data_IF_045468475859
#
_entry.id   IF_045468475859
#
_cell.length_a   1.000
_cell.length_b   1.000
_cell.length_c   1.000
_cell.angle_alpha   90.00
_cell.angle_beta   90.00
_cell.angle_gamma   90.00
#
_symmetry.space_group_name_H-M   'P 1'
#
loop_
_entity.id
_entity.type
_entity.pdbx_description
1 polymer ?
#
# COMPACT_ATOMS: atom_id res chain seq x y z
N UNK A 1 19.04 -19.70 23.06
CA UNK A 1 18.41 -20.44 21.95
C UNK A 1 18.53 -19.56 20.98
N UNK A 2 19.13 -19.58 19.98
CA UNK A 2 18.59 -18.80 18.81
C UNK A 2 17.59 -19.57 17.84
N UNK A 3 16.30 -18.62 17.57
CA UNK A 3 15.39 -19.00 16.80
C UNK A 3 15.98 -18.48 15.02
N UNK A 4 15.88 -19.63 14.39
CA UNK A 4 16.24 -19.61 13.53
C UNK A 4 15.10 -19.05 12.71
N UNK A 5 15.07 -18.24 12.04
CA UNK A 5 13.98 -17.69 11.30
C UNK A 5 13.89 -18.39 9.63
N UNK A 6 13.08 -19.10 9.38
CA UNK A 6 13.40 -19.87 7.21
C UNK A 6 13.63 -18.70 6.90
N UNK A 7 14.72 -18.71 5.59
CA UNK A 7 15.06 -17.82 4.88
C UNK A 7 13.82 -17.84 3.57
N UNK A 8 13.00 -16.92 3.90
CA UNK A 8 12.06 -16.05 2.81
C UNK A 8 12.97 -16.11 1.39
N UNK A 9 12.87 -16.91 0.60
CA UNK A 9 13.60 -16.78 -1.15
C UNK A 9 12.73 -15.66 -1.68
N UNK A 10 13.20 -14.43 -1.36
CA UNK A 10 12.96 -12.82 -2.02
C UNK A 10 13.32 -13.48 -3.31
N UNK A 11 12.76 -13.25 -4.24
CA UNK A 11 12.32 -13.23 -5.55
C UNK A 11 13.35 -12.05 -5.52
N UNK A 12 14.15 -11.29 -5.51
CA UNK A 12 14.78 -10.48 -6.15
C UNK A 12 14.64 -10.31 -7.57
N UNK A 13 13.39 -9.75 -7.72
CA UNK A 13 13.08 -9.32 -9.28
C UNK A 13 14.02 -8.07 -9.82
N UNK A 14 15.28 -8.97 -10.54
CA UNK A 14 15.73 -7.53 -11.10
C UNK A 14 14.98 -6.56 -11.97
N UNK A 15 14.97 -5.35 -11.78
CA UNK A 15 14.46 -4.32 -12.71
C UNK A 15 14.76 -5.06 -14.16
N UNK A 16 13.68 -5.67 -14.91
CA UNK A 16 13.62 -6.44 -15.57
C UNK A 16 13.86 -5.51 -17.29
N UNK A 17 14.78 -6.08 -18.08
CA UNK A 17 15.38 -4.99 -19.08
C UNK A 17 14.41 -4.65 -20.16
N UNK A 18 13.56 -4.14 -19.98
CA UNK A 18 12.38 -3.52 -20.85
C UNK A 18 13.29 -3.59 -22.19
N UNK A 19 11.95 -4.39 -23.04
CA UNK A 19 11.99 -4.18 -25.08
C UNK A 19 12.16 -3.15 -24.95
N UNK A 20 13.09 -2.48 -26.09
CA UNK A 20 13.70 -1.36 -26.51
C UNK A 20 12.30 -0.14 -26.30
N UNK A 21 12.99 0.90 -25.71
CA UNK A 21 12.42 2.24 -25.88
C UNK A 21 12.01 3.33 -24.52
N UNK A 22 11.66 2.12 -23.04
CA UNK A 22 11.37 2.71 -22.06
C UNK A 22 12.58 2.78 -21.14
N UNK A 23 12.54 4.24 -21.06
CA UNK A 23 13.78 4.49 -20.01
C UNK A 23 13.23 3.88 -18.59
N UNK A 24 14.17 2.73 -18.03
CA UNK A 24 13.82 2.39 -16.70
C UNK A 24 14.07 3.80 -15.78
N UNK A 25 13.27 3.75 -14.72
CA UNK A 25 13.10 4.57 -13.59
C UNK A 25 14.58 4.01 -13.00
N UNK A 26 15.70 4.48 -13.22
CA UNK A 26 16.95 4.18 -12.43
C UNK A 26 17.05 4.71 -10.85
N UNK A 27 15.98 5.39 -10.21
CA UNK A 27 15.36 5.72 -9.01
C UNK A 27 15.72 4.38 -8.33
N UNK A 28 15.24 3.28 -8.66
CA UNK A 28 14.75 2.58 -7.67
C UNK A 28 16.13 1.61 -7.17
N UNK A 29 17.31 2.35 -7.02
CA UNK A 29 18.45 1.67 -6.57
C UNK A 29 18.43 2.26 -5.20
N UNK A 30 18.31 3.40 -4.95
CA UNK A 30 17.82 4.57 -3.61
C UNK A 30 17.06 4.54 -3.20
N UNK A 31 16.78 4.48 -1.75
CA UNK A 31 15.72 4.88 -1.02
C UNK A 31 14.82 5.53 -1.47
N UNK A 32 14.77 7.08 -2.04
CA UNK A 32 14.49 7.83 -2.16
C UNK A 32 13.60 7.53 -3.31
N UNK A 33 14.53 7.08 -4.15
CA UNK A 33 13.51 6.42 -5.92
C UNK A 33 12.47 5.63 -5.36
N UNK A 34 12.92 4.55 -4.80
CA UNK A 34 11.86 3.59 -4.43
C UNK A 34 10.61 4.23 -3.99
N UNK A 35 10.96 5.25 -3.07
CA UNK A 35 9.72 5.95 -2.31
C UNK A 35 9.04 6.54 -3.53
N UNK A 36 9.46 7.25 -3.99
CA UNK A 36 9.15 8.02 -5.13
C UNK A 36 8.23 7.02 -6.39
N UNK A 37 8.64 6.11 -6.47
CA UNK A 37 7.77 5.30 -7.30
C UNK A 37 6.43 4.40 -6.88
N UNK A 38 6.44 4.27 -5.28
CA UNK A 38 5.59 4.12 -4.35
C UNK A 38 4.84 4.88 -4.46
N UNK A 39 5.07 6.33 -4.13
CA UNK A 39 4.40 7.30 -4.20
C UNK A 39 3.33 7.68 -5.63
N UNK A 40 4.10 7.76 -6.97
CA UNK A 40 3.64 7.78 -8.01
C UNK A 40 2.56 6.69 -8.57
N UNK A 41 2.76 5.45 -7.98
CA UNK A 41 1.25 4.76 -8.68
C UNK A 41 0.04 4.54 -7.76
N UNK A 42 0.51 4.92 -6.18
CA UNK A 42 -0.34 5.01 -5.39
C UNK A 42 -0.71 6.69 -5.18
N UNK A 43 -0.11 7.41 -4.36
CA UNK A 43 -0.94 8.82 -4.48
C UNK A 43 -1.09 9.74 -5.68
N UNK A 44 0.07 9.72 -6.61
CA UNK A 44 -0.43 10.43 -7.62
C UNK A 44 -1.47 9.77 -8.29
N UNK A 45 -1.45 8.67 -8.45
CA UNK A 45 -2.53 8.02 -9.23
C UNK A 45 -3.76 7.95 -9.00
N UNK A 46 -4.22 8.02 -7.49
CA UNK A 46 -5.51 8.53 -6.91
C UNK A 46 -5.75 10.20 -7.29
N UNK A 47 -5.11 11.10 -7.38
CA UNK A 47 -5.17 12.12 -7.81
C UNK A 47 -5.47 12.61 -8.96
N UNK A 48 -4.72 11.93 -10.00
CA UNK A 48 -5.00 11.87 -11.61
C UNK A 48 -6.14 11.62 -11.78
N UNK A 49 -6.27 10.27 -11.19
CA UNK A 49 -7.81 9.43 -11.77
C UNK A 49 -8.51 9.41 -10.75
N UNK A 50 -8.91 10.89 -9.94
CA UNK A 50 -10.34 11.41 -8.94
C UNK A 50 -11.78 10.45 -9.58
N UNK A 51 -12.43 10.28 -9.02
CA UNK A 51 -13.86 9.99 -9.03
C UNK A 51 -13.66 8.58 -10.37
N UNK A 52 -12.47 8.05 -10.56
CA UNK A 52 -12.58 6.94 -11.85
C UNK A 52 -11.88 5.81 -11.26
N UNK A 53 -12.12 4.18 -11.61
CA UNK A 53 -11.59 3.14 -11.07
C UNK A 53 -10.27 2.76 -11.55
N UNK A 54 -9.78 3.80 -12.37
CA UNK A 54 -8.51 3.94 -13.01
C UNK A 54 -7.35 4.53 -11.32
N UNK A 55 -8.01 5.12 -10.40
CA UNK A 55 -7.54 5.59 -9.44
C UNK A 55 -6.78 4.27 -8.66
N UNK A 56 -7.08 3.35 -8.88
CA UNK A 56 -6.83 2.04 -7.72
C UNK A 56 -5.73 0.65 -9.22
N UNK A 57 -5.87 1.63 -9.98
CA UNK A 57 -5.27 0.26 -11.39
C UNK A 57 -3.97 0.02 -10.74
N UNK A 58 -2.94 0.88 -10.17
CA UNK A 58 -1.34 0.50 -9.84
C UNK A 58 -1.78 0.38 -8.38
N UNK A 59 -2.72 0.05 -7.75
CA UNK A 59 -2.87 -1.00 -6.34
C UNK A 59 -1.94 -1.95 -6.15
N UNK A 60 -1.80 -3.07 -7.32
CA UNK A 60 -1.14 -4.05 -7.08
C UNK A 60 0.31 -3.69 -7.26
N UNK A 61 0.93 -3.00 -8.04
CA UNK A 61 2.26 -2.65 -8.35
C UNK A 61 2.95 -1.90 -6.84
N UNK A 62 2.12 -1.24 -6.78
CA UNK A 62 2.28 -0.80 -5.26
C UNK A 62 2.53 -1.57 -4.43
N UNK A 63 1.73 -1.99 -3.66
CA UNK A 63 1.67 -3.19 -3.31
C UNK A 63 2.76 -3.82 -2.69
N UNK A 64 3.55 -3.93 -3.78
CA UNK A 64 4.45 -5.13 -4.12
C UNK A 64 5.66 -4.36 -3.84
N UNK A 65 6.02 -3.10 -4.66
CA UNK A 65 7.34 -2.64 -4.45
C UNK A 65 7.17 -2.00 -2.50
N UNK A 66 6.10 -1.74 -2.24
CA UNK A 66 5.85 -1.38 -0.44
C UNK A 66 6.67 -3.03 0.25
N UNK A 67 6.14 -4.03 0.09
CA UNK A 67 6.52 -4.56 0.89
C UNK A 67 7.95 -5.12 0.49
N UNK A 68 8.06 -5.28 -1.00
CA UNK A 68 9.61 -5.12 -0.92
C UNK A 68 10.88 -4.41 -0.24
N UNK A 69 10.60 -3.33 -0.35
CA UNK A 69 11.36 -2.15 0.38
C UNK A 69 11.45 -2.20 2.05
N UNK A 70 10.15 -2.83 2.46
CA UNK A 70 10.43 -3.52 4.00
C UNK A 70 11.63 -4.28 4.22
N UNK A 71 11.82 -5.18 3.43
CA UNK A 71 12.86 -5.82 3.52
C UNK A 71 14.34 -5.60 2.89
N UNK A 72 14.46 -4.61 2.42
CA UNK A 72 15.42 -4.59 1.70
C UNK A 72 16.53 -3.49 2.94
N UNK A 73 18.12 -3.39 2.76
CA UNK A 73 18.80 -2.77 3.66
C UNK A 73 18.61 -1.27 3.75
N UNK A 74 18.09 -0.36 2.38
CA UNK A 74 17.78 0.53 2.18
C UNK A 74 16.58 1.26 2.40
N UNK A 75 15.84 0.26 3.45
CA UNK A 75 14.44 0.76 4.22
C UNK A 75 14.91 1.61 5.77
N UNK A 76 16.38 1.20 5.90
CA UNK A 76 16.84 1.83 7.22
C UNK A 76 17.69 3.51 7.05
N UNK A 77 17.69 3.56 5.78
CA UNK A 77 17.92 4.75 5.35
C UNK A 77 16.75 6.02 5.17
N UNK A 78 15.48 5.97 5.11
CA UNK A 78 14.24 6.27 4.96
C UNK A 78 14.28 6.93 6.47
N UNK A 79 13.68 8.21 6.99
CA UNK A 79 12.79 8.71 8.12
C UNK A 79 11.60 7.85 8.21
N UNK A 80 11.40 8.05 9.73
CA UNK A 80 9.99 7.42 10.13
C UNK A 80 8.49 7.89 9.17
N UNK A 81 8.95 9.17 8.41
CA UNK A 81 7.76 9.52 7.79
C UNK A 81 7.54 9.22 6.13
N UNK A 82 8.94 8.96 5.92
CA UNK A 82 9.44 8.55 4.25
C UNK A 82 8.88 7.11 4.71
N UNK A 83 9.13 6.05 5.39
CA UNK A 83 9.16 4.54 5.93
C UNK A 83 7.45 4.64 6.12
N UNK A 84 6.50 5.57 6.78
CA UNK A 84 5.06 5.58 6.88
C UNK A 84 4.48 6.28 5.17
N UNK A 85 4.76 7.06 4.37
CA UNK A 85 4.60 7.13 3.52
C UNK A 85 4.67 5.91 2.47
N UNK A 86 5.82 5.30 2.70
CA UNK A 86 6.41 3.66 1.68
C UNK A 86 5.23 2.88 2.10
N UNK A 87 4.40 3.01 3.24
CA UNK A 87 3.60 1.52 3.72
C UNK A 87 2.12 1.94 3.31
N UNK A 88 1.72 3.25 3.00
CA UNK A 88 0.41 3.10 2.58
C UNK A 88 -0.30 2.76 1.64
N UNK A 89 0.30 1.51 0.89
CA UNK A 89 -0.39 0.72 -0.36
C UNK A 89 0.01 -0.32 0.35
N UNK A 90 -0.09 -1.11 1.29
CA UNK A 90 -0.39 -2.14 2.69
C UNK A 90 -1.95 -1.28 3.27
N UNK A 91 -1.69 0.05 3.77
CA UNK A 91 -3.20 0.58 4.34
C UNK A 91 -4.08 0.57 3.37
N UNK A 92 -3.89 0.47 1.58
CA UNK A 92 -4.92 0.60 0.57
C UNK A 92 -5.31 -1.02 0.31
N UNK A 93 -5.14 -1.74 1.01
CA UNK A 93 -4.91 -3.16 -0.14
C UNK A 93 -6.59 -3.74 0.57
N UNK A 94 -6.96 -4.19 -0.09
CA UNK A 94 -8.08 -4.81 0.31
C UNK A 94 -8.17 -6.33 0.81
N UNK A 95 -7.27 -6.42 1.78
CA UNK A 95 -6.50 -7.66 2.11
C UNK A 95 -6.24 -7.56 3.50
N UNK A 96 -7.35 -8.45 4.37
CA UNK A 96 -6.97 -8.98 6.19
C UNK A 96 -5.23 -8.94 6.84
N UNK A 97 -4.93 -10.16 5.37
CA UNK A 97 -3.53 -10.36 6.35
C UNK A 97 -2.63 -9.76 5.99
N UNK A 98 -2.92 -8.17 4.88
CA UNK A 98 -2.08 -7.34 4.61
C UNK A 98 -1.91 -5.97 5.66
N UNK A 99 -3.65 -6.14 6.08
CA UNK A 99 -3.60 -4.90 7.49
C UNK A 99 -2.87 -5.46 8.95
N UNK A 100 -2.48 -7.08 8.80
CA UNK A 100 -1.80 -7.54 9.77
C UNK A 100 -0.59 -7.16 10.61
N UNK A 101 -0.26 -7.30 8.77
CA UNK A 101 1.34 -6.58 8.84
C UNK A 101 1.66 -5.09 8.75
N UNK A 102 0.60 -4.77 8.17
CA UNK A 102 1.05 -2.83 8.19
C UNK A 102 0.71 -2.34 9.81
N UNK A 103 -0.51 -3.03 10.67
CA UNK A 103 -0.28 -2.38 12.09
C UNK A 103 0.78 -3.14 12.32
N UNK A 104 1.41 -4.19 12.66
CA UNK A 104 2.77 -4.24 12.96
C UNK A 104 3.47 -3.14 12.75
N UNK A 105 3.98 -2.81 11.56
CA UNK A 105 4.74 -2.04 10.90
C UNK A 105 4.84 -0.64 11.28
N UNK A 106 3.41 -0.26 10.99
CA UNK A 106 2.76 1.01 11.77
C UNK A 106 3.20 1.41 13.26
N UNK A 107 2.92 0.60 14.07
CA UNK A 107 2.76 0.28 15.39
C UNK A 107 4.70 0.36 15.59
N UNK A 108 5.83 -0.13 14.74
CA UNK A 108 6.75 -0.18 14.95
C UNK A 108 7.45 1.51 14.38
N UNK A 109 7.12 1.61 13.57
CA UNK A 109 7.12 3.36 13.78
C UNK A 109 7.07 4.64 14.56
N UNK A 110 5.79 4.04 15.22
CA UNK A 110 5.52 4.96 16.50
C UNK A 110 5.47 6.37 16.13
N UNK A 111 4.91 6.85 14.47
CA UNK A 111 4.40 7.72 13.76
C UNK A 111 2.61 7.94 14.26
N UNK A 112 2.07 8.28 15.55
CA UNK A 112 0.51 8.18 15.81
C UNK A 112 -0.50 8.37 14.34
N UNK A 113 -0.11 9.72 13.57
CA UNK A 113 -0.59 9.92 12.38
C UNK A 113 -1.19 8.91 11.40
N UNK A 114 0.22 7.96 10.93
CA UNK A 114 0.12 6.83 10.34
C UNK A 114 -0.83 5.61 11.37
N UNK A 115 -0.37 5.16 12.52
CA UNK A 115 -1.19 4.08 13.02
C UNK A 115 -2.45 4.21 13.09
N UNK A 116 -2.88 5.56 13.47
CA UNK A 116 -4.93 5.99 13.77
C UNK A 116 -5.26 5.80 12.84
N UNK A 117 -4.53 5.94 11.48
CA UNK A 117 -4.97 5.92 9.94
C UNK A 117 -5.06 4.00 9.71
N UNK A 118 -4.49 3.67 9.84
CA UNK A 118 -4.06 1.90 9.68
C UNK A 118 -5.62 1.33 10.54
N UNK A 119 -5.78 1.54 11.85
CA UNK A 119 -6.80 1.17 13.00
C UNK A 119 -8.39 1.36 12.21
N UNK A 120 -8.13 2.49 11.46
CA UNK A 120 -9.38 3.08 11.10
C UNK A 120 -9.58 2.34 9.59
N UNK A 121 -8.70 1.98 8.93
CA UNK A 121 -8.42 0.90 7.27
C UNK A 121 -8.67 -0.13 7.66
N UNK A 122 -7.98 -0.43 8.83
CA UNK A 122 -8.45 -2.01 9.51
C UNK A 122 -9.63 -2.39 9.74
N UNK A 123 -10.12 -1.85 10.13
CA UNK A 123 -11.86 -1.84 11.05
C UNK A 123 -12.51 -2.00 9.92
N UNK A 124 -12.39 -1.39 8.53
CA UNK A 124 -13.43 -1.17 7.42
C UNK A 124 -13.32 -2.84 6.79
N UNK A 125 -11.79 -3.26 6.42
CA UNK A 125 -11.26 -4.91 6.11
C UNK A 125 -12.33 -5.98 6.71
N UNK A 126 -11.97 -5.86 7.97
CA UNK A 126 -12.33 -6.35 9.12
C UNK A 126 -13.62 -6.84 8.52
N UNK A 127 -14.41 -5.63 8.70
CA UNK A 127 -16.00 -5.51 8.58
C UNK A 127 -16.18 -6.22 7.04
N UNK A 128 -15.91 -5.52 5.94
CA UNK A 128 -16.60 -5.91 4.74
C UNK A 128 -15.57 -6.75 3.70
N UNK A 129 -14.22 -7.20 4.15
CA UNK A 129 -13.63 -7.42 3.51
C UNK A 129 -12.89 -6.43 2.37
N UNK A 130 -13.45 -5.49 2.03
CA UNK A 130 -13.48 -4.53 0.95
C UNK A 130 -13.38 -2.80 1.42
N UNK A 131 -13.48 -2.07 0.55
CA UNK A 131 -13.46 -0.74 0.69
C UNK A 131 -15.11 -0.47 0.00
N UNK A 132 -15.97 0.06 0.76
CA UNK A 132 -17.28 -0.26 -0.23
C UNK A 132 -17.31 1.23 -0.54
N UNK A 133 -16.48 2.22 -0.45
CA UNK A 133 -16.72 3.76 -0.79
C UNK A 133 -16.03 3.55 -2.50
N UNK A 134 -14.84 2.43 -2.80
CA UNK A 134 -15.29 2.13 -4.28
C UNK A 134 -15.85 1.28 -5.29
N UNK A 135 -16.83 0.63 -4.57
CA UNK A 135 -18.07 -0.06 -5.03
C UNK A 135 -18.45 0.49 -6.70
N UNK A 136 -19.27 1.51 -6.26
CA UNK A 136 -19.56 2.04 -7.83
C UNK A 136 -18.71 2.35 -8.59
N UNK A 137 -17.36 2.70 -8.23
CA UNK A 137 -16.57 3.19 -9.44
C UNK A 137 -16.08 2.25 -9.72
N UNK A 138 -15.58 0.85 -8.98
CA UNK A 138 -15.53 -0.56 -9.80
C UNK A 138 -16.47 -1.58 -10.17
N UNK A 139 -17.86 -0.88 -10.55
CA UNK A 139 -18.89 -1.56 -11.21
C UNK A 139 -19.41 -2.80 -9.69
N UNK A 140 -18.82 -2.95 -8.56
CA UNK A 140 -19.45 -3.91 -7.70
C UNK A 140 -20.98 -2.95 -7.13
N UNK A 141 -21.78 -4.11 -7.05
CA UNK A 141 -22.60 -3.86 -5.89
C UNK A 141 -22.25 -3.39 -4.68
N UNK A 142 -23.11 -3.13 -3.87
CA UNK A 142 -23.01 -2.72 -2.57
C UNK A 142 -24.02 -3.98 -1.85
N UNK A 143 -23.75 -4.12 -0.66
CA UNK A 143 -24.89 -4.96 0.08
C UNK A 143 -25.30 -3.96 0.85
N UNK A 144 -26.72 -4.05 1.66
CA UNK A 144 -27.22 -3.02 2.42
C UNK A 144 -26.48 -2.63 3.23
N UNK A 145 -26.04 -3.18 4.04
CA UNK A 145 -24.77 -2.63 5.22
C UNK A 145 -23.69 -1.92 4.52
N UNK A 146 -23.26 -1.90 3.39
CA UNK A 146 -22.27 -1.35 2.73
C UNK A 146 -23.01 0.18 2.61
N UNK A 147 -23.76 0.06 1.83
CA UNK A 147 -24.97 1.45 1.67
C UNK A 147 -25.49 1.92 3.09
N UNK A 148 -25.91 1.50 3.47
CA UNK A 148 -26.05 1.92 5.49
C UNK A 148 -24.91 2.49 5.76
N UNK A 149 -23.95 1.85 6.09
CA UNK A 149 -22.50 2.56 6.59
C UNK A 149 -22.03 3.55 5.61
N UNK A 150 -22.60 3.75 4.20
CA UNK A 150 -21.96 4.93 3.74
C UNK A 150 -22.11 6.19 3.56
N UNK A 151 -23.82 5.89 4.10
CA UNK A 151 -24.55 7.15 4.77
C UNK A 151 -23.66 8.04 5.52
N UNK A 152 -23.05 7.46 6.71
CA UNK A 152 -22.26 8.05 7.74
C UNK A 152 -20.77 8.13 7.65
N UNK A 153 -20.37 7.85 6.60
CA UNK A 153 -18.91 7.76 6.11
C UNK A 153 -18.38 8.21 5.60
N UNK A 154 -18.60 10.08 4.48
CA UNK A 154 -18.71 10.17 3.87
C UNK A 154 -16.87 10.81 3.77
N UNK A 155 -15.88 10.51 4.25
CA UNK A 155 -14.46 10.64 4.50
C UNK A 155 -13.39 9.90 4.20
N UNK A 156 -14.01 8.65 3.68
CA UNK A 156 -13.36 7.85 3.23
C UNK A 156 -13.11 7.39 1.62
#
# INVERSE_FOLDING_TARGET
>A
MMISMPSANIVSIPCGRPPAGGSCFTGGDRPQGRLAEIVLLDQLSRNLNRNDARAWQQDGMALILSQELVYQPMWNDLNSNEQGVSLLPMMHAESRVIHQEAERLFTALNEPGFLNAEIKHRAIIERFGRYPHRNSLLGRNSTPDEVEWLKHNKGF
#
